data_IF_607454819794
#
_entry.id   IF_607454819794
#
_cell.length_a   1.000
_cell.length_b   1.000
_cell.length_c   1.000
_cell.angle_alpha   90.00
_cell.angle_beta   90.00
_cell.angle_gamma   90.00
#
_symmetry.space_group_name_H-M   'P 1'
#
loop_
_entity.id
_entity.type
_entity.pdbx_description
1 polymer ?
#
# COMPACT_ATOMS: atom_id res chain seq x y z
N UNK A 1 2.00 -4.86 -56.17
CA UNK A 1 2.33 -6.46 -56.52
C UNK A 1 3.33 -6.17 -55.14
N UNK A 2 1.94 -7.50 -54.50
CA UNK A 2 2.13 -8.50 -53.31
C UNK A 2 3.25 -9.50 -53.56
N UNK A 3 4.33 -9.04 -53.15
CA UNK A 3 5.47 -10.43 -52.80
C UNK A 3 4.94 -11.64 -51.90
N UNK A 4 4.48 -12.47 -52.11
CA UNK A 4 4.22 -13.93 -50.78
C UNK A 4 5.60 -14.75 -50.38
N UNK A 5 5.88 -14.55 -49.67
CA UNK A 5 7.26 -15.07 -48.61
C UNK A 5 6.90 -16.21 -47.81
N UNK A 6 7.19 -17.64 -47.71
CA UNK A 6 6.96 -18.51 -46.85
C UNK A 6 7.90 -18.29 -45.93
N UNK A 7 7.78 -18.99 -44.51
CA UNK A 7 8.16 -18.50 -43.54
C UNK A 7 8.16 -20.16 -42.59
N UNK A 8 9.24 -20.69 -42.19
CA UNK A 8 9.15 -21.76 -41.20
C UNK A 8 9.64 -21.56 -39.96
N UNK A 9 8.35 -21.65 -39.32
CA UNK A 9 9.01 -21.05 -38.08
C UNK A 9 10.05 -21.84 -37.20
N UNK A 10 9.93 -23.19 -36.83
CA UNK A 10 11.19 -24.03 -37.00
C UNK A 10 12.55 -23.79 -37.05
N UNK A 11 12.45 -23.23 -38.27
CA UNK A 11 13.94 -23.37 -38.84
C UNK A 11 14.43 -21.43 -38.42
N UNK A 12 13.58 -20.74 -37.88
CA UNK A 12 14.21 -19.52 -37.15
C UNK A 12 15.40 -18.97 -36.42
N UNK A 13 16.22 -18.74 -36.02
CA UNK A 13 17.17 -17.93 -35.38
C UNK A 13 16.44 -17.90 -34.23
N UNK A 14 16.98 -18.36 -33.34
CA UNK A 14 16.09 -18.70 -31.50
C UNK A 14 16.88 -17.37 -31.21
N UNK A 15 16.65 -15.71 -31.44
CA UNK A 15 17.11 -14.59 -31.41
C UNK A 15 15.64 -13.70 -31.35
N UNK A 16 15.70 -12.71 -30.15
CA UNK A 16 14.65 -11.62 -29.63
C UNK A 16 13.85 -11.15 -30.95
N UNK A 17 14.13 -10.95 -32.02
CA UNK A 17 13.82 -10.28 -33.39
C UNK A 17 12.66 -11.55 -34.04
N UNK A 18 12.52 -12.83 -33.85
CA UNK A 18 12.52 -13.62 -34.18
C UNK A 18 11.20 -14.27 -33.30
N UNK A 19 10.75 -13.65 -32.20
CA UNK A 19 10.51 -14.44 -30.97
C UNK A 19 8.84 -14.43 -30.98
N UNK A 20 8.30 -13.73 -31.85
CA UNK A 20 6.69 -13.47 -31.79
C UNK A 20 6.18 -14.61 -33.23
N UNK A 21 6.90 -15.09 -34.04
CA UNK A 21 6.72 -15.92 -35.06
C UNK A 21 6.82 -17.34 -34.63
N UNK A 22 8.20 -17.26 -33.79
CA UNK A 22 8.20 -18.35 -33.14
C UNK A 22 7.52 -18.83 -31.97
N UNK A 23 6.41 -18.09 -31.32
CA UNK A 23 5.42 -18.01 -30.47
C UNK A 23 3.83 -18.69 -30.90
N UNK A 24 4.27 -18.70 -32.89
CA UNK A 24 2.99 -19.02 -33.36
C UNK A 24 3.16 -20.69 -33.89
N UNK A 25 4.24 -21.19 -33.72
CA UNK A 25 4.85 -22.36 -33.69
C UNK A 25 3.91 -23.47 -32.96
N UNK A 26 4.23 -25.01 -32.79
CA UNK A 26 3.91 -25.89 -32.45
C UNK A 26 5.54 -26.54 -31.15
N UNK A 27 4.86 -27.48 -30.39
CA UNK A 27 5.81 -28.11 -29.96
C UNK A 27 6.93 -27.80 -29.06
N UNK A 28 8.12 -28.48 -29.60
CA UNK A 28 9.68 -27.61 -28.94
C UNK A 28 9.57 -26.42 -29.41
N UNK A 29 9.34 -25.57 -30.66
CA UNK A 29 9.48 -24.57 -30.89
C UNK A 29 8.87 -23.35 -30.13
N UNK A 30 7.10 -23.31 -29.86
CA UNK A 30 6.32 -23.00 -28.56
C UNK A 30 7.26 -23.14 -27.76
N UNK A 31 7.65 -24.22 -27.15
CA UNK A 31 8.25 -24.58 -25.47
C UNK A 31 9.12 -23.43 -25.47
N UNK A 32 10.41 -23.59 -26.42
CA UNK A 32 11.55 -22.62 -26.08
C UNK A 32 11.06 -21.06 -26.57
N UNK A 33 10.36 -20.86 -27.50
CA UNK A 33 9.18 -19.10 -27.47
C UNK A 33 9.15 -18.89 -26.17
N UNK A 34 8.07 -19.85 -25.57
CA UNK A 34 7.34 -19.14 -24.15
C UNK A 34 8.54 -19.19 -22.73
N UNK A 35 9.28 -19.71 -23.13
CA UNK A 35 10.92 -20.00 -22.04
C UNK A 35 11.89 -18.41 -22.17
N UNK A 36 11.89 -18.11 -23.60
CA UNK A 36 12.19 -16.58 -23.72
C UNK A 36 11.29 -15.54 -23.27
N UNK A 37 9.88 -15.70 -23.70
CA UNK A 37 8.79 -14.42 -23.67
C UNK A 37 9.12 -14.04 -22.02
N UNK A 38 9.12 -15.67 -21.18
CA UNK A 38 8.96 -15.31 -19.41
C UNK A 38 10.11 -14.73 -18.80
N UNK A 39 11.23 -14.97 -19.87
CA UNK A 39 12.42 -14.44 -19.09
C UNK A 39 12.82 -12.87 -19.70
N UNK A 40 11.91 -12.10 -20.33
CA UNK A 40 11.52 -10.62 -20.65
C UNK A 40 11.26 -10.16 -19.27
N UNK A 41 12.24 -8.76 -19.26
CA UNK A 41 11.07 -7.51 -18.30
C UNK A 41 9.66 -7.37 -18.73
N UNK A 42 8.51 -7.09 -17.77
CA UNK A 42 7.34 -6.38 -18.20
C UNK A 42 7.09 -5.37 -19.39
N UNK A 43 8.00 -4.62 -19.27
CA UNK A 43 7.63 -3.48 -20.03
C UNK A 43 8.38 -3.57 -21.99
N UNK A 44 9.08 -5.07 -22.07
CA UNK A 44 9.30 -5.53 -23.17
C UNK A 44 8.20 -5.63 -24.12
N UNK A 45 8.76 -5.05 -25.30
CA UNK A 45 7.76 -5.03 -26.32
C UNK A 45 7.07 -5.96 -26.95
N UNK A 46 7.49 -7.18 -26.99
CA UNK A 46 7.37 -8.72 -26.94
C UNK A 46 6.35 -9.53 -26.35
N UNK A 47 7.04 -9.28 -24.93
CA UNK A 47 6.01 -9.47 -23.72
C UNK A 47 4.51 -8.86 -23.90
N UNK A 48 4.65 -7.40 -23.80
CA UNK A 48 3.75 -6.41 -23.55
C UNK A 48 2.57 -6.72 -24.21
N UNK A 49 2.74 -7.42 -25.89
CA UNK A 49 2.19 -7.82 -26.50
C UNK A 49 1.98 -9.44 -26.83
N UNK A 50 2.64 -9.78 -26.89
CA UNK A 50 2.15 -11.77 -26.68
C UNK A 50 1.66 -12.15 -25.66
N UNK A 51 2.14 -11.95 -24.49
CA UNK A 51 1.42 -12.31 -23.50
C UNK A 51 -0.17 -12.37 -23.15
N UNK A 52 -0.59 -11.09 -23.45
CA UNK A 52 -2.03 -10.93 -23.50
C UNK A 52 -2.93 -12.03 -24.10
N UNK A 53 -2.34 -11.70 -25.42
CA UNK A 53 -2.68 -12.86 -27.11
C UNK A 53 -2.66 -14.52 -25.86
N UNK A 54 -1.56 -14.87 -25.89
CA UNK A 54 -0.84 -16.17 -25.21
C UNK A 54 -1.98 -16.81 -24.63
N UNK A 55 -2.15 -15.83 -23.70
CA UNK A 55 -3.55 -16.08 -22.20
C UNK A 55 -4.63 -15.99 -22.80
N UNK A 56 -5.18 -15.13 -23.45
CA UNK A 56 -6.74 -15.00 -24.58
C UNK A 56 -6.65 -16.66 -25.07
N UNK A 57 -5.98 -17.08 -25.91
CA UNK A 57 -5.87 -18.47 -26.55
C UNK A 57 -5.99 -19.24 -25.69
N UNK A 58 -5.20 -19.50 -24.63
CA UNK A 58 -4.95 -19.93 -23.54
C UNK A 58 -6.66 -20.72 -22.63
N UNK A 59 -7.18 -19.69 -22.57
CA UNK A 59 -8.63 -19.59 -22.21
C UNK A 59 -9.60 -20.16 -22.98
N UNK A 60 -9.21 -19.73 -24.13
CA UNK A 60 -10.18 -20.04 -25.03
C UNK A 60 -10.05 -21.87 -25.58
N UNK A 61 -8.92 -22.50 -25.58
CA UNK A 61 -8.24 -23.81 -25.60
C UNK A 61 -8.61 -24.92 -24.24
N UNK A 62 -8.63 -23.47 -22.99
CA UNK A 62 -9.15 -24.64 -22.15
C UNK A 62 -11.07 -24.75 -21.74
N UNK A 63 -11.80 -23.71 -22.41
CA UNK A 63 -12.95 -23.65 -22.34
C UNK A 63 -13.40 -24.98 -23.49
N UNK A 64 -12.72 -25.16 -24.51
CA UNK A 64 -13.46 -26.06 -25.65
C UNK A 64 -12.18 -27.03 -26.06
N UNK A 65 -11.89 -27.60 -25.13
CA UNK A 65 -10.46 -28.78 -25.71
C UNK A 65 -10.45 -29.75 -27.20
N UNK A 66 -10.94 -28.79 -28.52
CA UNK A 66 -11.45 -29.47 -29.47
C UNK A 66 -10.50 -30.40 -30.46
N UNK A 67 -8.69 -30.08 -30.10
CA UNK A 67 -8.10 -30.71 -30.71
C UNK A 67 -6.76 -31.34 -29.64
N UNK A 68 -6.05 -31.97 -30.21
CA UNK A 68 -4.46 -32.82 -29.89
C UNK A 68 -4.00 -31.34 -30.30
N UNK A 69 -3.67 -30.39 -30.86
CA UNK A 69 -3.20 -29.49 -30.70
C UNK A 69 -3.06 -28.50 -29.66
N UNK A 70 -4.71 -28.19 -29.30
CA UNK A 70 -5.00 -27.59 -28.35
C UNK A 70 -4.59 -28.14 -26.85
N UNK A 71 -4.40 -29.53 -26.84
CA UNK A 71 -3.70 -30.09 -25.44
C UNK A 71 -2.42 -29.64 -25.33
N UNK A 72 -1.53 -30.41 -26.66
CA UNK A 72 -0.42 -29.95 -26.52
C UNK A 72 0.10 -28.40 -25.86
N UNK A 73 -0.75 -27.24 -26.67
CA UNK A 73 -0.70 -25.79 -26.25
C UNK A 73 -0.32 -25.32 -24.73
N UNK A 74 -1.60 -25.97 -24.26
CA UNK A 74 -2.10 -26.22 -23.05
C UNK A 74 -0.91 -26.58 -21.99
N UNK A 75 -0.31 -27.42 -22.43
CA UNK A 75 0.52 -28.08 -21.78
C UNK A 75 1.28 -27.35 -22.01
N UNK A 76 2.24 -27.38 -23.10
CA UNK A 76 3.08 -26.37 -23.38
C UNK A 76 3.18 -24.27 -22.53
N UNK A 77 2.22 -23.91 -22.51
CA UNK A 77 1.72 -22.74 -21.68
C UNK A 77 1.98 -22.88 -20.31
N UNK A 78 1.40 -23.91 -19.88
CA UNK A 78 1.58 -24.49 -18.21
C UNK A 78 2.10 -23.39 -17.51
N UNK A 79 3.28 -23.40 -17.92
CA UNK A 79 4.39 -22.01 -16.77
C UNK A 79 4.18 -21.00 -17.32
N UNK A 80 3.30 -20.54 -17.87
CA UNK A 80 3.39 -19.05 -18.24
C UNK A 80 1.61 -18.61 -17.31
N UNK A 81 0.98 -19.21 -16.59
CA UNK A 81 0.30 -19.28 -15.69
C UNK A 81 0.89 -19.42 -14.71
N UNK A 82 1.89 -20.29 -14.05
CA UNK A 82 2.36 -20.29 -12.85
C UNK A 82 2.98 -19.21 -12.38
N UNK A 83 3.86 -18.38 -13.58
CA UNK A 83 4.31 -17.18 -13.58
C UNK A 83 3.95 -16.20 -13.33
N UNK A 84 2.49 -15.98 -14.00
CA UNK A 84 1.44 -15.17 -13.37
C UNK A 84 1.08 -14.80 -11.98
N UNK A 85 0.85 -16.42 -11.73
CA UNK A 85 0.00 -16.96 -9.95
C UNK A 85 1.10 -16.09 -9.13
N UNK A 86 2.29 -16.29 -9.05
CA UNK A 86 3.46 -16.09 -8.40
C UNK A 86 3.63 -14.78 -8.45
N UNK A 87 4.09 -14.12 -9.71
CA UNK A 87 4.04 -12.93 -9.66
C UNK A 87 2.67 -11.58 -9.22
N UNK A 88 1.70 -12.14 -9.12
CA UNK A 88 0.30 -11.76 -9.25
C UNK A 88 0.09 -12.06 -7.25
N UNK A 89 0.50 -12.85 -6.57
CA UNK A 89 1.05 -13.13 -5.37
C UNK A 89 2.14 -12.32 -4.26
N UNK A 90 3.05 -12.63 -5.51
CA UNK A 90 4.36 -11.27 -4.87
C UNK A 90 4.02 -9.80 -4.88
N UNK A 91 2.69 -9.46 -5.80
CA UNK A 91 2.71 -8.25 -5.81
C UNK A 91 1.51 -7.58 -4.68
N UNK A 92 0.63 -8.76 -4.73
CA UNK A 92 -0.30 -8.91 -4.03
C UNK A 92 0.13 -8.82 -2.14
N UNK A 93 0.99 -9.34 -1.87
CA UNK A 93 1.99 -9.48 -0.70
C UNK A 93 2.59 -8.09 -0.24
N UNK A 94 3.54 -7.35 -1.44
CA UNK A 94 4.41 -6.46 -1.14
C UNK A 94 2.89 -5.33 -1.09
N UNK A 95 2.08 -5.55 -1.67
CA UNK A 95 1.64 -4.24 -1.50
C UNK A 95 0.55 -4.03 -0.68
N UNK A 96 0.24 -5.39 0.07
CA UNK A 96 -0.81 -5.76 1.51
C UNK A 96 0.21 -5.35 2.33
N UNK A 97 1.22 -5.39 2.79
CA UNK A 97 2.30 -5.08 3.86
C UNK A 97 2.24 -3.82 3.78
N UNK A 98 2.96 -3.15 2.29
CA UNK A 98 3.24 -1.76 2.65
C UNK A 98 1.99 -0.43 2.66
N UNK A 99 0.85 -1.42 2.39
CA UNK A 99 -0.55 -0.58 2.96
C UNK A 99 -0.67 -0.67 4.08
N UNK A 100 -0.71 -2.34 4.79
CA UNK A 100 -0.98 -2.33 6.04
C UNK A 100 -0.24 -1.54 7.15
N UNK A 101 1.12 -1.25 6.93
CA UNK A 101 2.28 -0.81 8.08
C UNK A 101 2.05 1.17 7.48
N UNK A 102 1.93 1.26 6.74
CA UNK A 102 1.77 2.67 6.07
C UNK A 102 0.22 3.09 7.09
N UNK A 103 -1.18 2.70 7.11
CA UNK A 103 -1.69 2.93 7.89
C UNK A 103 -1.91 2.66 8.98
N UNK A 104 -1.01 1.41 9.31
CA UNK A 104 -0.74 1.22 10.89
C UNK A 104 -0.32 1.87 11.57
N UNK A 105 0.74 2.63 11.50
CA UNK A 105 1.68 3.45 11.63
C UNK A 105 1.01 5.04 11.77
N UNK A 106 0.23 5.51 10.83
CA UNK A 106 -0.48 7.15 10.74
C UNK A 106 -1.43 6.41 11.81
N UNK A 107 -2.14 5.86 11.68
CA UNK A 107 -3.07 5.61 12.51
C UNK A 107 -2.72 5.77 13.83
N UNK A 108 -1.60 4.89 14.54
CA UNK A 108 -0.94 4.52 15.56
C UNK A 108 -0.72 5.85 16.34
N UNK A 109 0.05 6.81 15.65
CA UNK A 109 0.54 7.65 15.72
C UNK A 109 -0.27 8.81 15.99
N UNK A 110 -0.96 9.11 15.04
CA UNK A 110 -2.50 10.17 14.93
C UNK A 110 -3.06 9.94 16.83
N UNK A 111 -3.67 9.01 16.76
CA UNK A 111 -4.16 8.26 17.63
C UNK A 111 -3.23 8.32 19.18
N UNK A 112 -2.19 8.28 19.11
CA UNK A 112 -1.13 8.35 20.16
C UNK A 112 -1.14 10.02 20.79
N UNK A 113 -1.03 10.66 19.97
CA UNK A 113 -0.56 12.00 19.78
C UNK A 113 -1.62 12.67 20.60
N UNK A 114 -2.92 12.41 19.45
CA UNK A 114 -3.99 13.21 20.34
C UNK A 114 -4.79 13.07 21.79
N UNK A 115 -4.42 11.18 21.72
CA UNK A 115 -4.55 10.32 23.16
C UNK A 115 -3.66 11.10 24.54
N UNK A 116 -2.30 11.53 23.90
CA UNK A 116 -1.83 12.00 25.09
C UNK A 116 -2.03 13.56 25.13
N UNK A 117 -1.65 14.38 24.17
CA UNK A 117 -1.95 15.45 24.09
C UNK A 117 -2.92 16.27 25.40
N UNK A 118 -4.72 14.63 24.98
CA UNK A 118 -5.48 15.33 25.95
C UNK A 118 -5.39 15.21 27.25
N UNK A 119 -4.76 13.68 27.41
CA UNK A 119 -3.89 13.23 28.78
C UNK A 119 -3.42 14.09 29.33
N UNK A 120 -2.35 14.98 28.93
CA UNK A 120 -1.18 15.82 29.09
C UNK A 120 -2.40 17.15 29.80
N UNK A 121 -3.01 17.97 28.84
CA UNK A 121 -4.57 18.61 29.39
C UNK A 121 -4.67 18.33 30.22
N UNK A 122 -5.38 17.31 30.61
CA UNK A 122 -5.96 17.08 31.75
C UNK A 122 -5.21 16.79 32.89
N UNK A 123 -3.85 16.62 32.82
CA UNK A 123 -2.81 16.47 34.23
C UNK A 123 -2.51 17.69 34.73
N UNK A 124 -2.37 18.81 33.34
CA UNK A 124 -2.14 19.89 33.92
C UNK A 124 -2.86 20.50 34.75
N UNK A 125 -4.46 20.82 33.83
CA UNK A 125 -5.66 21.39 34.66
C UNK A 125 -5.92 20.72 36.16
N UNK A 126 -5.65 19.56 36.22
CA UNK A 126 -5.54 19.14 37.86
C UNK A 126 -4.29 19.11 38.80
N UNK A 127 -3.21 19.62 38.15
CA UNK A 127 -2.12 20.47 38.94
C UNK A 127 -2.29 21.81 38.94
N UNK A 128 -3.22 22.48 38.33
CA UNK A 128 -2.97 23.68 38.35
C UNK A 128 -3.97 24.16 39.79
N UNK A 129 -5.58 22.99 39.49
CA UNK A 129 -6.87 23.31 40.44
C UNK A 129 -6.10 22.97 41.94
N UNK A 130 -4.91 22.05 41.92
CA UNK A 130 -4.28 21.22 43.38
C UNK A 130 -3.43 22.31 43.57
N UNK A 131 -2.91 23.02 42.84
CA UNK A 131 -1.80 24.31 43.19
C UNK A 131 -2.75 25.27 43.94
N UNK A 132 -3.94 25.57 43.02
CA UNK A 132 -5.05 26.93 43.90
C UNK A 132 -5.57 26.44 45.08
N UNK A 133 -6.25 25.18 45.46
CA UNK A 133 -6.49 24.53 46.28
C UNK A 133 -5.39 24.66 47.52
N UNK A 134 -4.53 23.72 47.30
CA UNK A 134 -3.22 24.86 48.27
C UNK A 134 -2.87 26.11 48.78
N UNK A 135 -3.12 26.79 47.69
CA UNK A 135 -2.55 28.12 48.39
C UNK A 135 -3.55 28.91 48.87
N UNK A 136 -5.04 29.04 48.49
CA UNK A 136 -6.10 29.81 48.73
C UNK A 136 -7.16 28.85 49.20
N UNK A 137 -7.00 27.79 50.23
CA UNK A 137 -8.31 26.94 50.18
C UNK A 137 -9.40 26.32 49.18
N UNK A 138 -10.48 26.10 49.77
CA UNK A 138 -11.91 25.57 48.87
C UNK A 138 -11.87 26.68 47.52
N UNK A 139 -11.76 25.88 46.58
CA UNK A 139 -11.86 26.85 45.49
C UNK A 139 -13.47 27.08 44.93
N UNK A 140 -13.58 28.02 44.88
CA UNK A 140 -15.52 27.93 44.46
C UNK A 140 -15.55 27.21 42.94
N UNK A 141 -16.75 26.88 42.43
CA UNK A 141 -17.47 26.11 41.82
C UNK A 141 -17.08 27.07 40.32
N UNK A 142 -17.28 28.46 39.72
CA UNK A 142 -16.92 29.24 39.09
C UNK A 142 -15.05 29.13 38.38
N UNK A 143 -14.42 29.15 39.55
CA UNK A 143 -13.20 28.88 39.29
C UNK A 143 -12.37 27.56 38.51
N UNK A 144 -12.99 26.84 39.42
CA UNK A 144 -12.97 25.07 39.07
C UNK A 144 -13.54 24.87 37.36
N UNK A 145 -14.60 25.34 36.83
CA UNK A 145 -15.22 25.14 36.10
C UNK A 145 -14.22 25.89 34.48
N UNK A 146 -13.85 27.57 35.36
CA UNK A 146 -13.02 28.04 34.23
C UNK A 146 -11.26 26.95 33.88
N UNK A 147 -10.98 26.94 34.87
CA UNK A 147 -9.63 25.96 34.66
C UNK A 147 -9.99 24.68 33.62
N UNK A 148 -11.08 24.18 34.10
CA UNK A 148 -11.56 22.75 33.28
C UNK A 148 -11.50 22.98 32.26
N UNK A 149 -12.28 24.38 31.58
CA UNK A 149 -12.17 25.17 30.17
C UNK A 149 -10.71 25.23 29.22
N UNK A 150 -10.16 25.60 30.47
CA UNK A 150 -8.99 26.19 30.02
C UNK A 150 -8.15 25.51 28.83
N UNK A 151 -6.85 26.11 27.82
CA UNK A 151 -6.33 25.48 27.40
C UNK A 151 -5.21 25.52 27.55
N UNK A 152 -3.98 24.79 27.00
CA UNK A 152 -2.77 24.08 27.83
C UNK A 152 -2.28 25.92 28.01
N UNK A 153 -2.05 26.81 27.36
CA UNK A 153 -1.74 27.94 27.32
C UNK A 153 -1.78 28.94 27.83
N UNK A 154 -3.23 29.09 28.61
CA UNK A 154 -4.14 29.40 29.58
C UNK A 154 -3.89 29.43 31.10
N UNK A 155 -3.30 27.77 30.68
CA UNK A 155 -3.30 26.54 32.41
C UNK A 155 -1.55 27.47 32.74
N UNK A 156 -0.60 27.60 31.41
CA UNK A 156 0.40 27.87 31.87
C UNK A 156 0.77 29.02 32.49
N UNK A 157 -0.47 30.28 32.12
CA UNK A 157 -0.32 31.45 32.40
C UNK A 157 -1.03 31.53 34.11
N UNK A 158 -1.75 30.24 34.14
CA UNK A 158 -2.52 30.50 35.28
C UNK A 158 -1.36 30.32 36.08
N UNK A 159 -0.54 28.99 36.09
CA UNK A 159 0.18 28.62 36.76
C UNK A 159 1.60 29.26 37.17
N UNK A 160 1.69 30.48 35.89
CA UNK A 160 3.09 31.52 36.12
C UNK A 160 2.12 32.55 36.99
N UNK A 161 1.36 32.99 37.11
CA UNK A 161 0.29 34.09 37.53
C UNK A 161 0.36 33.73 39.03
N UNK A 162 0.18 32.22 39.41
CA UNK A 162 -0.07 31.78 40.79
C UNK A 162 1.13 31.78 41.68
N UNK A 163 2.34 31.63 41.41
CA UNK A 163 3.44 32.34 41.58
C UNK A 163 3.65 33.58 42.75
N UNK A 164 3.22 34.54 42.13
CA UNK A 164 3.00 35.67 42.75
C UNK A 164 1.74 36.52 43.29
N UNK A 165 0.97 35.70 42.90
CA UNK A 165 -0.49 36.27 43.40
C UNK A 165 -0.78 35.94 44.69
N UNK A 166 -1.40 37.52 45.13
CA UNK A 166 -1.71 37.35 46.65
C UNK A 166 -3.32 37.01 46.91
N UNK A 167 -3.90 36.61 45.89
CA UNK A 167 -5.86 36.57 45.88
C UNK A 167 -5.77 35.75 44.54
N UNK A 168 -7.72 35.21 44.29
CA UNK A 168 -7.66 34.08 43.44
C UNK A 168 -7.84 35.46 42.27
N UNK A 169 -8.50 37.01 42.37
CA UNK A 169 -8.58 37.38 41.74
C UNK A 169 -7.22 38.06 40.55
N UNK A 170 -6.12 37.85 41.47
CA UNK A 170 -5.09 38.40 40.66
C UNK A 170 -4.43 37.23 39.77
N UNK A 171 -4.51 36.33 40.03
CA UNK A 171 -4.46 34.86 38.81
C UNK A 171 -5.27 35.00 37.61
N UNK A 172 -6.46 34.89 37.82
CA UNK A 172 -7.56 35.30 36.94
C UNK A 172 -8.18 36.77 35.76
N UNK A 173 -7.37 37.55 36.84
CA UNK A 173 -7.37 38.99 35.93
C UNK A 173 -6.53 38.71 34.70
N UNK A 174 -7.26 39.69 33.94
CA UNK A 174 -7.13 39.81 32.28
C UNK A 174 -5.52 40.21 32.11
#
# INVERSE_FOLDING_TARGET
>A
MFAATIVVVSELPEERSTLILRLMGRGRTLKRAVSELKALSDDDFERCIALPVLIRFRIEAEAEPVSPADKEFLMNTQEVIEMIERRGELRGELRGELRGELRGELRGELRGELRGELRGLERQRHMVLRQLQLKFGELPENIATRVQQANSDTLERFAEKLLFAESLEDVFAA
#
